data_IF_330549061483
#
_entry.id   IF_330549061483
#
_cell.length_a   1.000
_cell.length_b   1.000
_cell.length_c   1.000
_cell.angle_alpha   90.00
_cell.angle_beta   90.00
_cell.angle_gamma   90.00
#
_symmetry.space_group_name_H-M   'P 1'
#
loop_
_entity.id
_entity.type
_entity.pdbx_description
1 polymer ?
#
# COMPACT_ATOMS: atom_id res chain seq x y z
N UNK A 1 10.62 14.49 19.00
CA UNK A 1 10.52 13.07 19.41
C UNK A 1 11.45 12.44 19.01
N UNK A 2 12.36 11.21 19.67
CA UNK A 2 12.93 10.97 19.73
C UNK A 2 13.56 9.50 19.47
N UNK A 3 13.82 9.50 18.44
CA UNK A 3 13.82 7.40 17.61
C UNK A 3 14.47 7.40 18.51
N UNK A 4 13.86 5.93 19.20
CA UNK A 4 14.81 5.32 20.21
C UNK A 4 15.63 4.32 18.44
N UNK A 5 16.76 4.79 18.53
CA UNK A 5 17.57 4.01 17.84
C UNK A 5 18.33 2.83 17.89
N UNK A 6 18.29 2.42 18.90
CA UNK A 6 18.75 1.02 19.51
C UNK A 6 17.88 -0.02 18.71
N UNK A 7 16.27 0.17 19.01
CA UNK A 7 15.27 -0.79 18.37
C UNK A 7 15.57 -1.17 16.91
N UNK A 8 15.56 0.29 16.52
CA UNK A 8 15.59 0.49 14.96
C UNK A 8 17.18 -0.46 14.47
N UNK A 9 18.18 -0.19 14.96
CA UNK A 9 19.67 -0.63 14.81
C UNK A 9 19.48 -2.38 14.97
N UNK A 10 18.92 -2.27 16.02
CA UNK A 10 18.88 -4.11 16.15
C UNK A 10 17.91 -4.66 14.67
N UNK A 11 16.58 -4.24 14.85
CA UNK A 11 15.96 -4.94 13.60
C UNK A 11 16.47 -4.55 12.04
N UNK A 12 17.18 -3.79 11.60
CA UNK A 12 18.19 -3.49 10.32
C UNK A 12 19.49 -4.61 11.00
N UNK A 13 19.81 -5.09 11.58
CA UNK A 13 20.89 -5.46 12.27
C UNK A 13 20.24 -7.62 11.59
N UNK A 14 19.52 -7.80 12.58
CA UNK A 14 18.73 -8.78 12.21
C UNK A 14 18.13 -9.06 10.28
N UNK A 15 17.51 -8.12 9.75
CA UNK A 15 17.49 -8.31 8.50
C UNK A 15 18.67 -8.19 7.61
N UNK A 16 19.30 -7.50 8.26
CA UNK A 16 21.23 -7.80 7.46
C UNK A 16 21.73 -9.27 7.76
N UNK A 17 21.52 -9.91 8.71
CA UNK A 17 21.85 -11.09 9.33
C UNK A 17 21.39 -12.32 7.89
N UNK A 18 19.95 -12.07 8.40
CA UNK A 18 19.51 -12.88 7.10
C UNK A 18 20.07 -12.77 5.51
N UNK A 19 20.17 -11.10 5.11
CA UNK A 19 20.70 -11.21 3.70
C UNK A 19 22.34 -11.12 3.95
N UNK A 20 23.22 -11.25 4.49
CA UNK A 20 24.36 -11.87 5.24
C UNK A 20 24.07 -14.03 4.41
N UNK A 21 23.27 -14.08 5.46
CA UNK A 21 23.24 -15.71 5.24
C UNK A 21 22.79 -16.30 3.60
N UNK A 22 21.89 -15.19 2.98
CA UNK A 22 21.48 -15.27 1.92
C UNK A 22 22.42 -15.63 1.31
N UNK A 23 23.17 -14.34 0.64
CA UNK A 23 24.64 -13.93 0.34
C UNK A 23 25.49 -15.28 0.17
N UNK A 24 25.69 -15.42 1.43
CA UNK A 24 26.64 -16.59 1.76
C UNK A 24 26.24 -18.12 0.97
N UNK A 25 25.12 -18.47 1.08
CA UNK A 25 25.12 -19.86 0.45
C UNK A 25 24.62 -19.76 -0.83
N UNK A 26 24.27 -18.60 -0.99
CA UNK A 26 23.46 -18.49 -2.70
C UNK A 26 25.49 -18.05 -3.78
N UNK A 27 26.06 -17.38 -3.10
CA UNK A 27 27.00 -16.85 -3.97
C UNK A 27 28.57 -16.81 -3.13
N UNK A 28 28.67 -17.73 -1.83
CA UNK A 28 29.64 -17.79 -1.32
C UNK A 28 30.27 -16.73 -0.26
N UNK A 29 30.86 -17.26 0.52
CA UNK A 29 31.48 -16.36 1.59
C UNK A 29 32.78 -15.38 1.62
N UNK A 30 33.39 -15.89 0.15
CA UNK A 30 34.63 -14.55 -0.63
C UNK A 30 33.61 -13.49 -0.84
N UNK A 31 32.06 -13.82 -1.49
CA UNK A 31 31.15 -12.09 -1.63
C UNK A 31 30.68 -11.64 -0.58
N UNK A 32 30.44 -12.56 0.05
CA UNK A 32 30.31 -11.75 1.79
C UNK A 32 31.56 -11.33 2.45
N UNK A 33 32.29 -11.97 2.17
CA UNK A 33 33.47 -11.35 3.28
C UNK A 33 34.03 -9.90 2.40
N UNK A 34 33.83 -9.78 0.62
CA UNK A 34 34.35 -8.57 -0.20
C UNK A 34 32.83 -7.44 0.14
N UNK A 35 31.97 -7.98 0.32
CA UNK A 35 30.52 -6.52 0.79
C UNK A 35 30.98 -6.24 2.05
N UNK A 36 31.59 -6.79 3.35
CA UNK A 36 31.74 -6.69 4.21
C UNK A 36 32.63 -5.87 4.45
N UNK A 37 34.18 -6.12 4.08
CA UNK A 37 34.91 -5.31 3.66
C UNK A 37 34.87 -3.96 3.26
N UNK A 38 33.80 -3.87 1.88
CA UNK A 38 33.90 -2.70 1.61
C UNK A 38 32.83 -1.32 2.43
N UNK A 39 31.65 -2.17 3.45
CA UNK A 39 30.66 -1.74 4.31
C UNK A 39 31.56 -1.50 5.28
N UNK A 40 32.33 -1.40 5.80
CA UNK A 40 33.07 -1.19 6.97
C UNK A 40 34.30 -0.64 6.43
N UNK A 41 35.17 -0.59 5.40
CA UNK A 41 35.77 0.45 5.19
C UNK A 41 35.28 1.50 4.82
N UNK A 42 34.10 2.10 4.12
CA UNK A 42 33.24 2.83 3.85
C UNK A 42 32.66 3.70 5.44
N UNK A 43 31.81 2.87 5.80
CA UNK A 43 32.03 3.50 7.46
C UNK A 43 33.01 3.73 7.87
N UNK A 44 34.45 3.32 8.48
CA UNK A 44 35.43 4.15 8.79
C UNK A 44 35.99 5.19 8.05
N UNK A 45 35.66 4.87 7.17
CA UNK A 45 36.39 6.31 6.09
C UNK A 45 34.84 7.25 6.17
N UNK A 46 33.99 7.15 6.65
CA UNK A 46 32.71 8.36 7.43
C UNK A 46 33.18 8.88 8.69
N UNK A 47 33.35 7.84 9.46
CA UNK A 47 33.80 8.34 10.83
C UNK A 47 35.23 9.26 10.73
N UNK A 48 35.85 8.66 10.31
CA UNK A 48 37.49 9.19 10.34
C UNK A 48 38.03 8.93 9.03
N UNK A 49 38.19 10.32 8.11
CA UNK A 49 38.39 10.48 6.43
C UNK A 49 39.87 10.58 6.48
N UNK A 50 40.49 9.42 5.67
CA UNK A 50 41.33 9.45 5.48
C UNK A 50 41.77 9.27 3.61
N UNK A 51 42.22 9.96 3.25
CA UNK A 51 42.53 9.89 1.62
C UNK A 51 43.33 8.33 1.02
N UNK A 52 44.24 7.88 1.89
CA UNK A 52 44.58 7.10 1.20
C UNK A 52 43.72 5.24 1.85
N UNK A 53 43.25 5.62 2.66
CA UNK A 53 42.64 4.65 2.86
C UNK A 53 41.13 4.52 1.83
N UNK A 54 40.90 5.85 1.57
CA UNK A 54 39.66 5.72 0.67
C UNK A 54 40.03 5.38 -0.84
N UNK A 55 41.02 5.68 -1.51
CA UNK A 55 42.01 5.74 -2.30
C UNK A 55 42.31 4.01 -2.06
N UNK A 56 42.63 3.03 -1.67
CA UNK A 56 42.81 1.73 -1.49
C UNK A 56 41.30 0.63 -1.80
N UNK A 57 40.40 1.32 -1.07
CA UNK A 57 38.76 1.21 -0.97
C UNK A 57 38.59 1.21 -2.15
N UNK A 58 38.65 2.33 -3.18
CA UNK A 58 38.48 2.44 -4.40
C UNK A 58 39.30 1.81 -5.50
N UNK A 59 40.66 1.51 -5.52
CA UNK A 59 41.59 0.64 -5.64
C UNK A 59 40.69 -1.04 -5.96
N UNK A 60 40.55 -0.93 -4.62
CA UNK A 60 39.71 -2.44 -4.67
C UNK A 60 38.39 -2.93 -5.23
N UNK A 61 37.60 -1.83 -5.47
CA UNK A 61 36.15 -1.79 -6.03
C UNK A 61 36.76 -2.25 -7.38
N UNK A 62 37.77 -1.32 -8.45
CA UNK A 62 38.24 -1.04 -9.78
C UNK A 62 39.06 -2.95 -9.72
N UNK A 63 39.11 -3.68 -8.95
CA UNK A 63 39.90 -4.96 -9.19
C UNK A 63 38.73 -5.85 -8.83
N UNK A 64 37.47 -5.61 -8.66
CA UNK A 64 36.54 -6.68 -8.71
C UNK A 64 35.86 -6.79 -9.93
N UNK A 65 35.69 -8.21 -10.53
CA UNK A 65 35.16 -8.98 -11.63
C UNK A 65 33.75 -8.47 -11.58
N UNK A 66 33.48 -8.75 -12.97
CA UNK A 66 32.15 -7.96 -13.02
C UNK A 66 31.04 -8.84 -12.52
N UNK A 67 31.01 -9.87 -12.33
CA UNK A 67 30.08 -10.70 -11.39
C UNK A 67 30.08 -10.58 -9.81
N UNK A 68 31.03 -10.53 -9.21
CA UNK A 68 30.87 -9.99 -7.57
C UNK A 68 30.75 -8.32 -7.72
N UNK A 69 30.97 -7.34 -8.41
CA UNK A 69 30.84 -6.08 -8.84
C UNK A 69 29.30 -6.33 -8.73
N UNK A 70 28.78 -6.87 -9.35
CA UNK A 70 26.97 -6.83 -9.62
C UNK A 70 26.29 -7.62 -8.10
N UNK A 71 26.83 -8.27 -7.39
CA UNK A 71 27.08 -8.96 -6.13
C UNK A 71 26.41 -7.79 -4.97
N UNK A 72 27.85 -6.97 -5.05
CA UNK A 72 27.95 -6.06 -4.37
C UNK A 72 27.39 -5.01 -4.13
N UNK A 73 26.89 -4.40 -5.66
CA UNK A 73 25.67 -3.51 -6.01
C UNK A 73 24.44 -3.74 -5.43
N UNK A 74 24.02 -5.27 -5.72
CA UNK A 74 22.91 -5.82 -5.39
C UNK A 74 22.73 -5.95 -3.87
N UNK A 75 23.74 -6.42 -3.00
CA UNK A 75 23.89 -6.58 -1.67
C UNK A 75 23.78 -4.85 -0.86
N UNK A 76 24.21 -3.75 -1.47
CA UNK A 76 24.08 -2.81 -0.77
C UNK A 76 22.60 -2.39 -1.14
N UNK A 77 22.05 -2.48 -2.04
CA UNK A 77 20.29 -1.73 -2.64
C UNK A 77 19.36 -2.51 -1.74
N UNK A 78 19.29 -4.19 -1.60
CA UNK A 78 18.77 -4.89 -1.03
C UNK A 78 18.83 -4.64 0.49
N UNK A 79 20.21 -4.41 0.96
CA UNK A 79 20.40 -3.16 2.34
C UNK A 79 19.58 -2.48 2.86
N UNK A 80 19.89 -1.34 1.63
CA UNK A 80 18.99 -0.05 2.08
C UNK A 80 17.60 0.06 2.14
N UNK A 81 16.76 -1.21 0.83
CA UNK A 81 15.68 -1.56 1.15
C UNK A 81 15.17 -2.21 2.66
N UNK A 82 15.95 -2.71 2.86
CA UNK A 82 15.65 -3.51 4.07
C UNK A 82 15.77 -2.22 5.72
N UNK A 83 16.83 -1.99 5.38
CA UNK A 83 16.69 -0.05 6.11
C UNK A 83 15.64 0.32 6.48
N UNK A 84 15.11 0.95 5.41
CA UNK A 84 14.26 1.85 4.64
C UNK A 84 12.77 1.05 5.09
N UNK A 85 12.23 -0.01 5.11
CA UNK A 85 11.27 -0.89 5.53
C UNK A 85 11.02 -1.08 6.96
N UNK A 86 12.61 -1.40 7.85
CA UNK A 86 12.75 -1.39 9.11
C UNK A 86 11.86 0.04 9.50
N UNK A 87 12.43 1.22 9.19
CA UNK A 87 12.20 2.65 9.55
C UNK A 87 10.97 2.74 9.27
N UNK A 88 10.22 2.21 8.10
CA UNK A 88 8.99 1.98 7.74
C UNK A 88 7.77 2.07 8.73
N UNK A 89 8.47 0.90 9.17
CA UNK A 89 7.38 -0.42 10.05
C UNK A 89 7.73 0.42 11.83
N UNK A 90 8.96 1.06 12.02
CA UNK A 90 9.03 1.56 13.18
C UNK A 90 8.23 2.82 13.18
N UNK A 91 8.00 3.62 12.31
CA UNK A 91 7.83 5.33 12.10
C UNK A 91 5.92 4.87 12.17
N UNK A 92 5.37 3.66 12.07
CA UNK A 92 4.35 3.14 11.62
C UNK A 92 3.85 2.64 13.20
N UNK A 93 4.66 2.02 13.99
CA UNK A 93 4.43 1.75 15.02
C UNK A 93 4.23 2.88 16.15
N UNK A 94 5.28 3.66 15.52
CA UNK A 94 5.19 4.94 16.61
C UNK A 94 3.72 5.45 16.77
N UNK A 95 3.01 6.09 15.50
CA UNK A 95 1.94 6.40 14.89
C UNK A 95 0.81 5.82 15.53
N UNK A 96 0.84 4.18 15.06
CA UNK A 96 -0.22 3.47 16.16
C UNK A 96 -0.53 3.80 17.66
N UNK A 97 0.82 3.88 18.33
CA UNK A 97 1.16 3.66 20.02
C UNK A 97 0.27 5.30 20.17
N UNK A 98 0.58 6.32 19.20
CA UNK A 98 0.37 7.22 19.57
C UNK A 98 -1.63 7.59 19.38
N UNK A 99 -1.75 7.08 18.60
CA UNK A 99 -3.73 6.74 18.12
C UNK A 99 -3.88 6.11 19.16
N UNK A 100 -3.30 5.66 19.58
CA UNK A 100 -4.12 4.44 21.39
C UNK A 100 -4.05 5.52 22.46
N UNK A 101 -2.38 5.63 22.78
CA UNK A 101 -2.35 6.74 23.75
C UNK A 101 -3.15 8.12 24.00
N UNK A 102 -3.26 8.89 22.77
CA UNK A 102 -4.21 9.85 22.97
C UNK A 102 -6.00 9.33 22.19
N UNK A 103 -6.18 10.62 22.71
CA UNK A 103 -7.48 10.41 22.54
C UNK A 103 -8.27 10.62 21.18
N UNK A 104 -7.52 9.67 20.22
CA UNK A 104 -7.49 10.52 18.75
C UNK A 104 -6.56 11.63 18.46
N UNK A 105 -6.33 12.24 19.38
CA UNK A 105 -6.09 13.50 19.45
C UNK A 105 -4.19 13.95 18.98
N UNK A 106 -3.42 13.69 17.74
CA UNK A 106 -2.47 14.16 17.82
C UNK A 106 -1.88 15.03 16.39
N UNK A 107 -0.73 15.84 16.75
CA UNK A 107 -0.52 16.73 15.59
C UNK A 107 -0.76 16.57 13.87
N UNK A 108 -1.48 17.02 13.00
CA UNK A 108 -1.86 16.38 12.23
C UNK A 108 -3.17 15.17 11.88
N UNK A 109 -4.20 15.21 12.80
CA UNK A 109 -4.57 14.36 13.09
C UNK A 109 -6.29 15.67 12.92
N UNK A 110 -7.15 14.57 11.74
CA UNK A 110 -8.66 15.10 12.08
C UNK A 110 -9.32 15.90 12.88
N UNK A 111 -9.06 15.30 14.32
CA UNK A 111 -9.65 14.97 15.62
C UNK A 111 -8.99 16.79 15.93
N UNK A 112 -7.51 16.71 16.42
CA UNK A 112 -6.60 18.01 16.51
C UNK A 112 -6.76 19.42 15.86
N UNK A 113 -7.10 19.27 14.58
CA UNK A 113 -7.09 19.89 13.40
C UNK A 113 -8.65 20.77 14.09
N UNK A 114 -9.49 19.81 13.84
CA UNK A 114 -11.25 20.85 13.61
C UNK A 114 -11.74 21.02 15.56
N UNK A 115 -10.68 20.89 16.31
CA UNK A 115 -10.61 20.90 17.91
C UNK A 115 -9.85 22.40 17.95
N UNK A 116 -8.67 22.78 17.15
CA UNK A 116 -8.04 24.14 17.00
C UNK A 116 -9.05 24.96 16.21
N UNK A 117 -9.55 24.24 15.34
CA UNK A 117 -10.71 25.24 14.40
C UNK A 117 -11.86 25.81 15.67
N UNK A 118 -12.50 24.82 16.53
CA UNK A 118 -13.38 25.15 17.37
C UNK A 118 -12.55 25.78 18.74
N UNK A 119 -11.46 26.09 18.84
CA UNK A 119 -10.52 27.20 19.74
C UNK A 119 -10.49 28.66 19.46
N UNK A 120 -10.73 28.32 17.74
CA UNK A 120 -10.66 29.76 17.18
C UNK A 120 -11.87 30.14 17.02
N UNK A 121 -13.17 29.90 17.47
CA UNK A 121 -14.63 30.08 17.14
C UNK A 121 -14.64 30.32 15.86
N UNK A 122 -14.75 28.96 15.06
CA UNK A 122 -15.11 28.82 13.66
C UNK A 122 -16.42 28.19 14.02
N UNK A 123 -17.57 28.95 13.82
CA UNK A 123 -19.10 28.16 13.60
C UNK A 123 -19.41 27.15 13.26
N UNK A 124 -20.25 26.15 13.58
CA UNK A 124 -20.57 24.98 12.70
C UNK A 124 -21.37 25.42 11.46
N UNK A 125 -21.74 26.68 11.34
CA UNK A 125 -22.29 27.24 9.49
C UNK A 125 -20.93 27.33 8.73
N UNK A 126 -20.10 27.66 9.57
CA UNK A 126 -18.80 28.33 8.46
C UNK A 126 -17.94 26.85 8.73
N UNK A 127 -18.10 26.02 9.48
CA UNK A 127 -17.45 24.44 9.10
C UNK A 127 -17.92 23.94 7.88
N UNK A 128 -19.35 23.77 7.73
CA UNK A 128 -20.29 23.18 6.73
C UNK A 128 -20.00 23.59 5.68
N UNK A 129 -19.89 24.97 5.34
CA UNK A 129 -19.01 25.90 3.96
C UNK A 129 -17.62 25.21 3.99
N UNK A 130 -16.52 25.19 4.92
CA UNK A 130 -15.45 24.27 4.25
C UNK A 130 -15.28 23.20 3.42
N UNK A 131 -16.47 22.26 4.60
CA UNK A 131 -16.53 20.84 4.09
C UNK A 131 -17.03 20.86 2.87
N UNK A 132 -17.90 21.42 2.46
CA UNK A 132 -18.60 21.90 0.87
C UNK A 132 -17.56 21.88 0.05
N UNK A 133 -16.62 22.93 0.41
CA UNK A 133 -15.89 23.11 -0.76
C UNK A 133 -14.07 22.19 -0.43
N UNK A 134 -14.19 21.13 0.25
CA UNK A 134 -12.77 20.53 0.45
C UNK A 134 -12.64 19.77 -0.81
N UNK A 135 -11.84 19.73 -1.39
CA UNK A 135 -11.03 19.06 -2.61
C UNK A 135 -9.35 18.22 -2.03
N UNK A 136 -9.53 17.32 -2.31
CA UNK A 136 -8.14 17.02 -2.13
C UNK A 136 -7.83 15.39 -3.50
N UNK A 137 -6.98 16.03 -4.45
CA UNK A 137 -6.63 15.52 -5.85
C UNK A 137 -5.77 15.11 -5.88
N UNK A 138 -4.74 14.20 -5.42
CA UNK A 138 -3.29 13.71 -5.90
C UNK A 138 -3.22 12.77 -7.17
N UNK A 139 -2.42 13.41 -7.92
CA UNK A 139 -2.39 13.10 -9.12
C UNK A 139 -0.84 12.38 -9.46
N UNK A 140 -1.01 10.55 -10.24
CA UNK A 140 -0.22 10.32 -9.80
C UNK A 140 0.63 10.43 -11.56
N UNK A 141 1.92 10.44 -11.26
CA UNK A 141 2.87 10.84 -11.80
C UNK A 141 3.66 9.27 -12.33
N UNK A 142 4.52 9.05 -13.30
CA UNK A 142 5.66 7.94 -13.56
C UNK A 142 6.65 8.37 -12.65
N UNK A 143 7.02 7.43 -12.16
CA UNK A 143 8.35 7.63 -11.38
C UNK A 143 9.71 7.34 -12.45
N UNK A 144 10.55 8.26 -12.70
CA UNK A 144 11.39 8.43 -13.44
C UNK A 144 12.61 7.29 -13.49
N UNK A 145 12.76 6.90 -11.95
CA UNK A 145 13.85 5.77 -12.11
C UNK A 145 13.15 4.54 -11.72
N UNK A 146 11.91 4.44 -11.61
CA UNK A 146 11.29 2.49 -10.85
C UNK A 146 12.13 2.03 -11.63
N UNK A 147 12.99 0.90 -11.84
CA UNK A 147 13.66 0.31 -12.20
C UNK A 147 13.21 -1.29 -11.88
N UNK A 148 12.52 -1.12 -10.51
CA UNK A 148 12.30 -2.82 -9.72
C UNK A 148 10.94 -3.18 -10.61
N UNK A 149 11.00 -4.64 -10.71
CA UNK A 149 9.58 -5.25 -10.76
C UNK A 149 9.03 -5.44 -10.20
N UNK A 150 7.37 -5.63 -10.90
CA UNK A 150 5.99 -5.69 -9.88
C UNK A 150 6.57 -7.13 -9.01
N UNK A 151 7.18 -8.28 -9.13
CA UNK A 151 7.16 -9.25 -8.61
C UNK A 151 7.98 -8.65 -7.10
N UNK A 152 9.13 -7.95 -7.47
CA UNK A 152 10.38 -7.24 -6.38
C UNK A 152 9.43 -6.66 -5.27
N UNK A 153 8.31 -5.66 -6.09
CA UNK A 153 7.39 -4.89 -4.52
C UNK A 153 6.48 -5.77 -4.42
N UNK A 154 5.95 -7.08 -4.72
CA UNK A 154 4.99 -7.87 -4.34
C UNK A 154 5.96 -8.36 -3.09
N UNK A 155 7.70 -8.72 -3.00
CA UNK A 155 8.17 -9.71 -2.35
C UNK A 155 8.37 -8.55 -0.80
N UNK A 156 8.82 -7.14 -1.30
CA UNK A 156 8.81 -6.29 -0.30
C UNK A 156 7.44 -6.03 0.55
N UNK A 157 6.75 -5.77 -0.16
CA UNK A 157 5.34 -5.69 0.59
C UNK A 157 5.17 -6.98 1.43
N UNK A 158 5.19 -8.23 0.73
CA UNK A 158 5.21 -9.63 1.63
C UNK A 158 6.42 -9.40 3.18
N UNK A 159 7.20 -8.56 2.77
CA UNK A 159 8.51 -8.47 3.69
C UNK A 159 7.89 -7.38 4.53
N UNK A 160 7.31 -6.53 4.77
CA UNK A 160 6.74 -5.62 5.19
C UNK A 160 5.95 -5.80 6.20
N UNK A 161 5.16 -6.74 5.83
CA UNK A 161 4.33 -7.36 6.73
C UNK A 161 5.08 -8.79 7.29
N UNK A 162 5.45 -9.28 6.82
CA UNK A 162 6.20 -10.35 7.72
C UNK A 162 7.10 -10.02 9.17
N UNK A 163 7.99 -8.71 8.35
CA UNK A 163 8.40 -7.89 9.60
C UNK A 163 7.74 -6.80 10.93
N UNK A 164 6.57 -6.84 10.22
CA UNK A 164 5.75 -6.29 11.25
C UNK A 164 4.73 -6.71 12.47
N UNK A 165 4.97 -8.12 11.66
CA UNK A 165 5.04 -9.50 12.77
C UNK A 165 5.78 -9.51 14.01
N UNK A 166 7.29 -9.24 13.48
CA UNK A 166 8.07 -9.61 14.56
C UNK A 166 8.32 -8.42 15.66
N UNK A 167 7.69 -7.68 15.65
CA UNK A 167 7.48 -6.64 16.35
C UNK A 167 6.34 -6.56 17.54
N UNK A 168 5.53 -7.14 16.94
CA UNK A 168 4.51 -7.11 18.04
C UNK A 168 4.61 -8.83 18.38
N UNK A 169 5.03 -9.50 18.37
CA UNK A 169 5.32 -11.20 19.00
C UNK A 169 6.42 -11.26 19.92
N UNK A 170 5.85 -11.68 21.25
CA UNK A 170 7.32 -11.97 22.11
C UNK A 170 8.16 -12.84 21.31
N UNK A 171 9.12 -12.74 21.66
CA UNK A 171 10.60 -13.32 20.59
C UNK A 171 10.79 -15.06 20.99
N UNK A 172 10.01 -15.27 21.97
CA UNK A 172 10.18 -16.83 22.83
C UNK A 172 9.23 -17.67 21.78
N UNK A 173 7.76 -16.81 21.37
CA UNK A 173 7.13 -17.74 20.54
C UNK A 173 7.34 -18.39 19.34
N UNK A 174 6.33 -19.30 19.54
CA UNK A 174 6.41 -20.28 18.31
C UNK A 174 6.05 -19.69 16.88
N UNK A 175 5.18 -18.35 17.05
CA UNK A 175 4.21 -17.38 16.11
C UNK A 175 5.45 -16.65 15.60
N UNK A 176 6.59 -15.78 16.71
CA UNK A 176 7.78 -14.92 16.61
C UNK A 176 8.95 -16.08 15.27
N UNK A 177 9.29 -17.49 15.92
CA UNK A 177 10.13 -18.18 15.20
C UNK A 177 9.96 -18.36 13.86
N UNK A 178 8.14 -18.13 13.64
CA UNK A 178 7.32 -18.67 11.85
C UNK A 178 7.63 -17.47 11.45
N UNK A 179 7.85 -16.10 11.96
CA UNK A 179 7.84 -14.99 11.41
C UNK A 179 8.88 -14.72 10.72
N UNK A 180 9.83 -15.10 11.10
CA UNK A 180 11.67 -15.04 11.52
C UNK A 180 11.59 -16.30 10.43
N UNK A 181 11.22 -17.08 10.36
CA UNK A 181 11.54 -18.35 9.10
C UNK A 181 10.85 -17.45 7.98
N UNK A 182 9.78 -17.47 7.59
CA UNK A 182 9.29 -16.74 6.69
C UNK A 182 10.40 -15.37 6.33
N UNK A 183 10.36 -14.53 6.97
CA UNK A 183 11.20 -13.64 6.67
C UNK A 183 12.56 -13.77 5.62
N UNK A 184 13.26 -14.37 6.65
CA UNK A 184 14.43 -15.11 5.65
C UNK A 184 14.17 -15.87 4.64
N UNK A 185 13.28 -16.71 4.52
CA UNK A 185 13.13 -17.64 3.23
C UNK A 185 12.61 -16.18 2.11
N UNK A 186 12.02 -14.97 2.73
CA UNK A 186 11.34 -14.29 1.60
C UNK A 186 12.80 -12.98 1.16
N UNK A 187 13.55 -13.05 1.84
CA UNK A 187 14.95 -11.90 1.81
C UNK A 187 15.53 -13.18 1.33
N UNK A 188 16.07 -14.85 1.44
CA UNK A 188 16.41 -15.18 -0.06
C UNK A 188 15.90 -15.66 -1.41
N UNK A 189 14.56 -15.26 -1.47
CA UNK A 189 13.92 -15.33 -2.89
C UNK A 189 14.03 -14.19 -3.33
N UNK A 190 14.24 -13.14 -2.60
CA UNK A 190 14.68 -11.50 -2.91
C UNK A 190 15.48 -11.45 -3.35
N UNK A 191 17.12 -12.19 -3.15
CA UNK A 191 18.36 -12.58 -3.53
C UNK A 191 18.57 -12.70 -4.62
N UNK A 192 17.80 -14.05 -4.49
CA UNK A 192 17.62 -15.01 -6.13
C UNK A 192 16.99 -14.37 -6.78
N UNK A 193 16.20 -13.57 -6.84
CA UNK A 193 15.45 -12.67 -8.07
C UNK A 193 16.36 -11.37 -8.61
N UNK A 194 15.92 -11.42 -10.27
CA UNK A 194 16.41 -9.94 -10.80
C UNK A 194 15.65 -9.09 -10.34
N UNK A 195 16.37 -8.15 -9.83
CA UNK A 195 15.04 -7.06 -8.93
C UNK A 195 14.81 -5.85 -10.12
N UNK A 196 16.14 -5.92 -11.20
CA UNK A 196 16.12 -4.53 -12.25
C UNK A 196 15.37 -5.48 -13.67
N UNK A 197 14.63 -4.56 -14.45
CA UNK A 197 14.19 -4.81 -15.37
C UNK A 197 15.42 -4.61 -16.75
N UNK A 198 15.64 -5.80 -17.43
CA UNK A 198 16.20 -5.94 -18.45
C UNK A 198 16.26 -5.08 -19.64
N UNK A 199 14.97 -4.69 -19.82
CA UNK A 199 14.56 -3.75 -21.21
C UNK A 199 13.87 -2.46 -20.62
N UNK A 200 13.39 -1.35 -21.30
CA UNK A 200 12.75 0.13 -21.39
C UNK A 200 11.86 -0.78 -20.19
N UNK A 201 11.36 -0.31 -19.47
CA UNK A 201 9.41 0.20 -19.12
C UNK A 201 8.73 0.68 -20.12
N UNK A 202 7.72 -0.54 -20.82
CA UNK A 202 6.67 0.55 -21.47
C UNK A 202 5.44 1.19 -20.67
N UNK A 203 4.85 1.93 -21.58
CA UNK A 203 4.11 2.85 -20.74
C UNK A 203 2.91 1.94 -20.08
N UNK A 204 2.24 0.98 -20.71
CA UNK A 204 2.04 -0.12 -19.94
C UNK A 204 2.43 -0.54 -18.81
N UNK A 205 3.52 -0.72 -18.46
CA UNK A 205 4.26 -1.78 -17.40
C UNK A 205 4.01 -0.29 -16.40
N UNK A 206 4.23 1.08 -16.88
CA UNK A 206 3.67 1.97 -16.02
C UNK A 206 2.16 2.24 -15.39
N UNK A 207 1.35 2.39 -15.89
CA UNK A 207 0.06 2.35 -15.98
C UNK A 207 -0.15 1.38 -14.86
N UNK A 208 0.48 0.04 -15.22
CA UNK A 208 -0.04 -1.22 -14.09
C UNK A 208 0.68 -1.21 -13.17
N UNK A 209 1.67 -0.66 -13.02
CA UNK A 209 2.56 -0.39 -11.24
C UNK A 209 1.50 1.15 -10.73
N UNK A 210 1.14 2.14 -11.30
CA UNK A 210 0.21 2.91 -10.79
C UNK A 210 -0.77 2.00 -10.19
N UNK A 211 -1.22 2.01 -11.23
CA UNK A 211 -2.64 0.50 -10.64
C UNK A 211 -2.80 -0.21 -9.76
N UNK A 212 -1.57 -0.64 -9.29
CA UNK A 212 -1.11 -1.59 -8.32
C UNK A 212 -1.45 -0.89 -7.07
N UNK A 213 -1.06 0.61 -6.66
CA UNK A 213 -1.26 0.66 -5.37
C UNK A 213 -2.44 1.10 -4.80
N UNK A 214 -3.69 1.56 -5.74
CA UNK A 214 -5.32 1.32 -5.68
C UNK A 214 -5.42 -0.06 -4.86
N UNK A 215 -4.79 -1.37 -5.60
CA UNK A 215 -5.40 -2.29 -5.09
C UNK A 215 -4.28 -2.86 -3.29
N UNK A 216 -3.03 -2.60 -3.75
CA UNK A 216 -2.08 -2.64 -2.18
C UNK A 216 -2.70 -1.56 -0.85
N UNK A 217 -3.19 -0.85 -1.46
CA UNK A 217 -3.29 0.34 -0.38
C UNK A 217 -4.58 1.27 -0.35
N UNK A 218 -4.70 2.16 -1.47
CA UNK A 218 -5.49 2.88 -1.61
C UNK A 218 -7.04 2.84 -1.31
N UNK A 219 -7.87 1.89 -1.76
CA UNK A 219 -8.94 1.36 -1.80
C UNK A 219 -9.34 0.98 -0.01
N UNK A 220 -8.23 0.53 0.11
CA UNK A 220 -8.43 -0.21 1.51
C UNK A 220 -8.53 1.89 2.58
N UNK A 221 -7.54 2.57 2.42
CA UNK A 221 -7.33 3.98 3.32
C UNK A 221 -8.80 4.81 3.11
N UNK A 222 -8.76 4.80 1.49
CA UNK A 222 -10.12 5.95 1.72
C UNK A 222 -11.04 5.85 2.35
N UNK A 223 -11.84 4.87 2.63
CA UNK A 223 -13.12 4.88 3.55
C UNK A 223 -12.93 4.87 4.53
N UNK A 224 -11.41 4.22 5.48
CA UNK A 224 -10.81 5.08 6.74
C UNK A 224 -10.73 6.24 6.75
N UNK A 225 -10.09 7.27 6.16
CA UNK A 225 -9.99 8.72 6.42
C UNK A 225 -11.36 8.99 6.00
N UNK A 226 -12.84 8.90 5.17
CA UNK A 226 -13.51 9.55 5.39
C UNK A 226 -14.88 8.69 6.57
N UNK A 227 -13.82 7.86 7.58
CA UNK A 227 -14.36 8.03 9.06
C UNK A 227 -14.13 8.39 9.24
N UNK A 228 -12.63 8.31 9.38
CA UNK A 228 -11.87 9.19 10.86
C UNK A 228 -12.36 10.93 10.63
N UNK A 229 -12.48 11.30 9.58
CA UNK A 229 -13.14 13.26 9.35
C UNK A 229 -14.54 12.63 10.14
N UNK A 230 -15.25 11.91 9.56
CA UNK A 230 -16.82 11.73 10.03
C UNK A 230 -16.96 11.92 11.60
N UNK A 231 -15.93 10.64 12.19
CA UNK A 231 -15.79 10.44 13.80
C UNK A 231 -15.71 11.66 14.05
N UNK A 232 -14.20 12.54 13.85
CA UNK A 232 -13.79 13.88 14.43
C UNK A 232 -14.90 14.47 14.30
N UNK A 233 -15.98 15.00 13.16
CA UNK A 233 -16.85 16.40 13.29
C UNK A 233 -18.03 15.91 14.28
N UNK A 234 -18.11 14.61 13.91
CA UNK A 234 -19.12 14.13 15.05
C UNK A 234 -18.75 14.48 16.83
N UNK A 235 -17.70 14.20 16.97
CA UNK A 235 -17.10 14.57 18.21
C UNK A 235 -17.15 16.28 18.54
N UNK A 236 -16.90 16.51 17.63
CA UNK A 236 -16.44 18.51 17.60
C UNK A 236 -17.62 19.47 17.16
N UNK A 237 -18.21 18.94 16.48
CA UNK A 237 -19.14 19.61 15.57
C UNK A 237 -20.36 18.91 15.67
N UNK A 238 -21.15 18.58 16.72
CA UNK A 238 -21.86 17.37 16.95
C UNK A 238 -23.04 17.79 16.71
N UNK A 239 -23.25 19.47 15.97
CA UNK A 239 -24.46 19.80 15.64
C UNK A 239 -24.47 19.20 13.46
N UNK A 240 -23.20 18.86 12.81
CA UNK A 240 -23.12 18.66 11.43
C UNK A 240 -23.50 17.28 11.91
N UNK A 241 -23.60 16.04 12.55
CA UNK A 241 -23.70 14.57 12.91
C UNK A 241 -24.75 14.42 11.59
N UNK A 242 -25.66 14.56 11.15
CA UNK A 242 -26.35 13.99 10.29
C UNK A 242 -25.96 15.04 8.73
N UNK A 243 -24.92 15.73 8.59
CA UNK A 243 -24.74 16.96 7.37
C UNK A 243 -23.32 15.06 7.09
N UNK A 244 -23.65 15.06 5.71
CA UNK A 244 -23.22 14.18 4.62
C UNK A 244 -21.87 14.47 3.93
N UNK A 245 -20.98 14.09 4.29
CA UNK A 245 -19.61 14.07 3.60
C UNK A 245 -19.85 14.33 2.16
N UNK A 246 -19.39 15.48 1.39
CA UNK A 246 -18.71 15.47 -0.08
C UNK A 246 -17.56 14.30 -0.26
N UNK A 247 -17.82 13.97 -1.79
CA UNK A 247 -16.63 13.21 -1.92
C UNK A 247 -15.67 14.03 -2.52
N UNK A 248 -14.90 14.73 -1.69
CA UNK A 248 -14.02 15.61 -1.54
C UNK A 248 -12.65 14.62 -2.17
N UNK A 249 -12.57 13.93 -2.13
CA UNK A 249 -11.40 12.75 -2.32
C UNK A 249 -11.37 12.03 -3.60
N UNK A 250 -10.60 12.57 -4.63
CA UNK A 250 -10.41 12.35 -5.95
C UNK A 250 -8.72 11.96 -6.80
N UNK A 251 -8.80 10.94 -7.51
CA UNK A 251 -7.13 10.59 -7.88
C UNK A 251 -7.22 11.07 -9.33
N UNK A 252 -5.97 11.56 -9.74
CA UNK A 252 -5.95 12.13 -10.71
C UNK A 252 -4.40 11.15 -11.59
N UNK A 253 -4.03 10.83 -12.39
CA UNK A 253 -3.21 10.13 -13.13
C UNK A 253 -2.55 10.43 -14.41
N UNK A 254 -1.22 10.99 -14.71
CA UNK A 254 -0.78 11.56 -15.83
C UNK A 254 0.19 9.94 -16.32
N UNK A 255 -0.12 9.00 -15.97
CA UNK A 255 1.07 7.95 -16.34
C UNK A 255 -0.22 7.28 -17.74
N UNK A 256 0.10 7.40 -18.71
CA UNK A 256 -0.71 6.68 -19.86
C UNK A 256 -0.70 8.22 -20.79
N UNK A 257 -1.22 9.17 -20.21
CA UNK A 257 -1.90 10.42 -20.82
C UNK A 257 -0.49 11.40 -20.91
N UNK A 258 0.47 11.79 -20.01
CA UNK A 258 1.14 12.89 -20.06
C UNK A 258 1.72 12.41 -21.26
N UNK A 259 2.32 13.29 -22.48
CA UNK A 259 2.94 13.05 -23.59
C UNK A 259 4.14 14.26 -23.79
N UNK A 260 4.19 15.14 -23.03
CA UNK A 260 5.34 15.81 -23.20
C UNK A 260 6.77 15.67 -22.83
N UNK A 261 7.24 15.46 -24.33
CA UNK A 261 8.83 14.84 -24.32
C UNK A 261 8.65 13.63 -24.44
N UNK A 262 7.54 12.87 -24.40
CA UNK A 262 7.47 11.20 -24.69
C UNK A 262 6.15 10.47 -25.83
N UNK A 263 7.11 9.96 -27.53
CA UNK A 263 6.45 9.85 -28.00
C UNK A 263 6.36 8.29 -28.00
N UNK A 264 6.59 7.45 -27.15
CA UNK A 264 5.41 6.36 -26.51
C UNK A 264 4.84 6.29 -26.00
N UNK A 265 3.93 7.54 -25.41
CA UNK A 265 2.49 7.59 -24.92
C UNK A 265 1.66 8.18 -26.60
N UNK A 266 0.95 7.27 -27.20
CA UNK A 266 -0.16 7.72 -28.03
C UNK A 266 -1.12 7.40 -27.37
N UNK A 267 -2.10 8.06 -28.46
CA UNK A 267 -3.21 7.61 -28.21
C UNK A 267 -3.93 6.33 -27.87
N UNK A 268 -3.43 4.97 -28.59
CA UNK A 268 -3.39 3.95 -28.24
C UNK A 268 -3.33 3.60 -26.74
N UNK A 269 -2.47 4.03 -25.94
CA UNK A 269 -2.05 3.85 -24.51
C UNK A 269 -2.78 4.73 -23.61
N UNK A 270 -3.34 5.46 -24.65
CA UNK A 270 -4.19 6.96 -23.34
C UNK A 270 -5.87 5.78 -23.38
N UNK A 271 -6.27 5.69 -24.05
CA UNK A 271 -7.05 4.50 -24.56
C UNK A 271 -6.72 3.20 -23.31
N UNK A 272 -6.02 2.88 -23.30
CA UNK A 272 -5.77 1.44 -22.67
C UNK A 272 -5.56 2.18 -21.08
N UNK A 273 -4.60 3.44 -21.11
CA UNK A 273 -4.70 3.45 -19.90
C UNK A 273 -6.26 3.61 -19.34
N UNK A 274 -7.16 4.71 -19.39
CA UNK A 274 -8.82 4.68 -19.07
C UNK A 274 -9.27 2.92 -19.10
N UNK A 275 -9.40 2.22 -20.16
CA UNK A 275 -9.18 1.34 -19.51
C UNK A 275 -9.16 0.26 -18.88
N UNK A 276 -7.98 0.55 -18.44
CA UNK A 276 -7.43 -0.26 -17.33
C UNK A 276 -7.58 0.21 -16.22
N UNK A 277 -7.81 1.50 -15.74
CA UNK A 277 -8.52 2.15 -14.78
C UNK A 277 -9.99 1.96 -14.07
N UNK A 278 -10.71 1.61 -15.62
CA UNK A 278 -12.05 1.44 -15.62
C UNK A 278 -12.08 -0.57 -14.70
N UNK A 279 -11.52 -1.23 -15.71
CA UNK A 279 -11.29 -2.25 -14.90
C UNK A 279 -10.90 -2.78 -13.60
N UNK A 280 -9.97 -2.12 -13.07
CA UNK A 280 -9.37 -2.14 -11.73
C UNK A 280 -10.27 -1.93 -10.89
N UNK A 281 -11.39 -0.64 -11.39
CA UNK A 281 -12.66 -0.61 -9.75
C UNK A 281 -13.03 -1.95 -9.96
N UNK A 282 -14.01 -1.62 -11.78
CA UNK A 282 -14.56 -2.62 -11.47
C UNK A 282 -14.60 -4.28 -10.88
N UNK A 283 -13.51 -4.63 -11.44
CA UNK A 283 -12.46 -5.75 -10.08
C UNK A 283 -12.89 -5.53 -9.05
N UNK A 284 -12.56 -4.47 -8.09
CA UNK A 284 -12.37 -3.99 -7.07
C UNK A 284 -13.96 -4.14 -6.25
N UNK A 285 -14.78 -3.78 -7.08
CA UNK A 285 -16.42 -3.73 -7.01
C UNK A 285 -16.67 -5.48 -6.45
N UNK A 286 -16.29 -6.45 -8.16
CA UNK A 286 -16.62 -7.38 -7.36
C UNK A 286 -16.55 -8.02 -6.67
N UNK A 287 -15.44 -7.74 -6.22
CA UNK A 287 -14.79 -8.47 -4.56
C UNK A 287 -15.45 -8.27 -3.87
N UNK A 288 -15.84 -6.89 -3.75
CA UNK A 288 -16.78 -5.77 -2.13
C UNK A 288 -17.79 -6.48 -2.38
N UNK A 289 -18.35 -6.68 -3.28
CA UNK A 289 -20.07 -7.34 -3.90
C UNK A 289 -20.27 -8.71 -3.56
N UNK A 290 -19.30 -9.46 -3.62
CA UNK A 290 -19.07 -10.55 -3.21
C UNK A 290 -19.00 -11.19 -1.72
N UNK A 291 -17.89 -10.34 -1.35
CA UNK A 291 -18.15 -10.11 0.33
C UNK A 291 -19.39 -9.47 1.20
N UNK A 292 -20.25 -8.61 0.21
CA UNK A 292 -21.00 -8.04 1.19
C UNK A 292 -22.23 -9.00 0.93
N UNK A 293 -22.36 -10.20 -0.21
CA UNK A 293 -23.78 -10.48 -0.48
C UNK A 293 -23.43 -11.53 0.35
N UNK A 294 -22.41 -11.56 1.16
CA UNK A 294 -21.91 -13.09 2.11
C UNK A 294 -22.25 -12.87 3.58
N UNK A 295 -22.48 -11.13 3.74
CA UNK A 295 -22.62 -10.75 5.33
C UNK A 295 -23.93 -10.14 5.08
N UNK A 296 -24.66 -9.59 4.65
CA UNK A 296 -26.15 -9.11 4.37
C UNK A 296 -26.98 -10.12 3.85
N UNK A 297 -27.31 -10.92 4.98
CA UNK A 297 -28.10 -12.10 5.20
C UNK A 297 -29.81 -11.97 5.75
N UNK A 298 -29.87 -10.34 5.48
CA UNK A 298 -31.35 -10.36 6.07
C UNK A 298 -32.70 -11.18 5.37
N UNK A 299 -33.34 -11.95 6.08
CA UNK A 299 -34.43 -12.59 5.76
C UNK A 299 -35.91 -11.48 6.37
N UNK A 300 -36.38 -10.88 4.78
CA UNK A 300 -37.37 -9.88 4.97
C UNK A 300 -38.88 -10.65 5.86
N UNK A 301 -39.25 -11.89 6.04
CA UNK A 301 -39.54 -12.94 6.69
C UNK A 301 -39.17 -12.12 8.63
N UNK A 302 -38.26 -12.02 8.54
CA UNK A 302 -37.97 -11.63 10.06
C UNK A 302 -37.41 -10.22 10.21
N UNK A 303 -37.12 -9.60 9.34
CA UNK A 303 -36.92 -8.21 9.39
C UNK A 303 -37.56 -7.07 8.69
N UNK A 304 -38.24 -6.07 9.12
CA UNK A 304 -38.51 -5.40 7.55
C UNK A 304 -36.98 -4.42 6.60
N UNK A 305 -37.23 -4.61 5.76
CA UNK A 305 -36.26 -4.51 4.67
C UNK A 305 -36.50 -3.08 4.38
N UNK A 306 -36.28 -1.93 3.83
CA UNK A 306 -36.38 -0.90 2.97
C UNK A 306 -37.11 -0.85 1.73
N UNK A 307 -37.98 -0.51 1.45
CA UNK A 307 -38.97 -0.20 0.07
C UNK A 307 -37.93 -0.03 -1.10
N UNK A 308 -36.84 0.99 -1.09
CA UNK A 308 -35.70 1.19 -1.99
C UNK A 308 -35.02 -0.13 -2.64
N UNK A 309 -35.02 -1.21 -1.97
CA UNK A 309 -34.10 -2.54 -2.55
C UNK A 309 -34.98 -3.37 -3.01
N UNK A 310 -36.27 -3.56 -3.02
CA UNK A 310 -37.12 -4.03 -3.60
C UNK A 310 -37.30 -2.94 -5.24
N UNK A 311 -37.66 -1.98 -4.84
CA UNK A 311 -38.07 -0.64 -6.14
C UNK A 311 -36.83 -1.07 -7.25
N UNK A 312 -35.66 -1.46 -6.33
CA UNK A 312 -34.08 -1.37 -7.42
C UNK A 312 -33.99 -2.82 -8.12
N UNK A 313 -34.32 -3.61 -7.31
CA UNK A 313 -34.59 -5.43 -8.11
C UNK A 313 -35.33 -5.52 -8.97
N UNK A 314 -36.89 -4.57 -8.80
CA UNK A 314 -37.91 -4.17 -10.25
C UNK A 314 -37.28 -3.35 -10.98
N UNK A 315 -36.54 -2.66 -10.71
CA UNK A 315 -36.07 -1.87 -11.75
C UNK A 315 -34.59 -2.49 -12.72
N UNK A 316 -34.36 -3.54 -12.02
CA UNK A 316 -33.42 -4.51 -12.62
C UNK A 316 -34.27 -5.60 -13.70
N UNK A 317 -35.27 -6.16 -13.73
CA UNK A 317 -36.19 -7.23 -13.72
C UNK A 317 -35.43 -8.08 -15.11
N UNK A 318 -35.02 -7.36 -16.11
CA UNK A 318 -34.60 -8.01 -16.74
C UNK A 318 -33.22 -8.80 -16.47
N UNK A 319 -31.85 -8.08 -15.84
CA UNK A 319 -31.54 -8.88 -15.28
C UNK A 319 -31.56 -9.35 -14.17
N UNK A 320 -32.61 -9.26 -13.36
CA UNK A 320 -32.79 -10.81 -12.35
C UNK A 320 -33.19 -12.13 -12.97
N UNK A 321 -34.34 -11.82 -13.97
CA UNK A 321 -34.64 -13.16 -14.84
C UNK A 321 -33.26 -13.68 -15.13
N UNK A 322 -32.34 -13.11 -15.41
CA UNK A 322 -31.33 -13.80 -16.36
C UNK A 322 -30.36 -14.50 -15.28
N UNK A 323 -30.42 -13.57 -14.19
CA UNK A 323 -29.30 -14.01 -12.86
C UNK A 323 -29.47 -15.45 -12.67
N UNK A 324 -31.49 -15.25 -11.99
CA UNK A 324 -31.78 -16.71 -11.53
C UNK A 324 -32.80 -17.40 -12.71
N UNK A 325 -32.11 -17.55 -13.86
CA UNK A 325 -32.89 -18.39 -14.67
C UNK A 325 -33.04 -19.86 -14.10
N UNK A 326 -31.65 -20.02 -13.33
CA UNK A 326 -32.18 -21.94 -12.88
C UNK A 326 -32.72 -21.74 -11.99
N UNK A 327 -32.59 -20.78 -10.89
CA UNK A 327 -33.48 -21.20 -10.01
C UNK A 327 -34.60 -19.76 -9.96
N UNK A 328 -35.43 -19.22 -10.25
CA UNK A 328 -35.97 -18.16 -10.07
C UNK A 328 -36.14 -17.74 -8.47
N UNK A 329 -36.03 -18.76 -7.49
CA UNK A 329 -36.57 -18.77 -6.08
C UNK A 329 -35.78 -18.55 -4.85
N UNK A 330 -34.45 -18.11 -5.95
CA UNK A 330 -32.73 -18.11 -5.08
C UNK A 330 -32.92 -16.63 -4.63
N UNK A 331 -33.23 -16.16 -2.90
CA UNK A 331 -32.66 -15.35 -2.50
C UNK A 331 -34.16 -14.78 -2.07
N UNK A 332 -34.95 -15.40 -2.64
CA UNK A 332 -36.62 -14.27 -2.48
C UNK A 332 -37.02 -13.63 -1.41
N UNK A 333 -36.49 -14.57 -0.20
CA UNK A 333 -36.93 -13.87 1.10
C UNK A 333 -35.08 -13.19 1.75
N UNK A 334 -34.55 -12.86 0.70
CA UNK A 334 -32.75 -12.32 0.85
C UNK A 334 -32.79 -11.00 0.04
N UNK A 335 -33.80 -10.65 0.16
CA UNK A 335 -33.89 -8.56 -0.97
C UNK A 335 -32.38 -8.54 -1.04
N UNK A 336 -31.52 -8.11 -0.17
CA UNK A 336 -30.12 -7.68 -0.28
C UNK A 336 -29.37 -8.35 -1.55
N UNK A 337 -29.08 -9.63 -0.68
CA UNK A 337 -28.57 -10.71 -1.49
C UNK A 337 -28.96 -11.21 -2.93
N UNK A 338 -29.95 -11.04 -3.05
CA UNK A 338 -31.02 -11.28 -4.88
C UNK A 338 -30.53 -9.86 -5.26
N UNK A 339 -30.39 -8.41 -5.18
CA UNK A 339 -30.07 -7.32 -5.83
C UNK A 339 -28.25 -7.40 -5.73
N UNK A 340 -27.40 -7.71 -4.66
CA UNK A 340 -26.40 -7.48 -4.93
C UNK A 340 -25.66 -8.52 -5.99
N UNK A 341 -26.45 -9.51 -6.24
CA UNK A 341 -26.19 -11.06 -7.17
C UNK A 341 -26.40 -9.72 -8.46
N UNK A 342 -27.80 -9.29 -8.88
CA UNK A 342 -27.85 -8.44 -9.99
C UNK A 342 -26.51 -7.36 -10.31
N UNK A 343 -26.78 -6.64 -9.27
CA UNK A 343 -25.37 -5.82 -9.48
C UNK A 343 -24.58 -6.24 -9.76
N UNK A 344 -23.51 -7.51 -9.09
CA UNK A 344 -22.70 -7.98 -9.89
C UNK A 344 -22.43 -8.23 -10.73
N UNK A 345 -23.83 -9.24 -11.27
CA UNK A 345 -24.21 -9.47 -12.71
C UNK A 345 -23.81 -8.57 -13.91
N UNK A 346 -24.39 -7.33 -13.52
CA UNK A 346 -23.91 -6.35 -14.11
C UNK A 346 -22.97 -5.62 -14.64
N UNK A 347 -22.13 -5.32 -13.08
CA UNK A 347 -20.53 -4.98 -13.62
C UNK A 347 -19.45 -6.13 -14.26
N UNK A 348 -19.69 -7.53 -14.15
CA UNK A 348 -19.45 -8.47 -14.81
C UNK A 348 -19.45 -8.08 -16.24
N UNK A 349 -20.63 -7.91 -16.60
CA UNK A 349 -20.87 -7.56 -17.97
C UNK A 349 -20.78 -5.82 -19.05
N UNK A 350 -20.36 -5.12 -18.41
CA UNK A 350 -19.35 -3.84 -18.15
C UNK A 350 -17.95 -4.15 -18.59
#
# INVERSE_FOLDING_TARGET
MTINNDVLRERISLLGSFLGDAISRQTGEETLNTIETLRKGFIQQRRAPNKANKQQLIDFIASLDNRTLKNVIRSFSIYFFLANLSEENYLREQRHALRMQSDQSWEGSFRRTLLECRERNIEPAQMQELIEQLKFIPVFTAHPTEARRRTTMNLLQSLFTHSDALNNLAEDSFAYEQAKEKTAQTIDLLWSSDEIRTRKPLVYDEINNGLHYFNASLFNAIPKVYRNIKDAIVDIYPELTDYPLPAFMSFGSWIGGDRDGNPFVTHDTTEMAVLMHADTVLRHYQVLLKKLRRELIHSDTIINIAPDVYARIKAYATLDQKVFYYNPDDYNNEPYRRLLSIILAKIKAT
#
